data_IF_167781999503
#
_entry.id   IF_167781999503
#
_cell.length_a   1.000
_cell.length_b   1.000
_cell.length_c   1.000
_cell.angle_alpha   90.00
_cell.angle_beta   90.00
_cell.angle_gamma   90.00
#
_symmetry.space_group_name_H-M   'P 1'
#
loop_
_entity.id
_entity.type
_entity.pdbx_description
1 polymer ?
#
# COMPACT_ATOMS: atom_id res chain seq x y z
N UNK A 1 0.85 1.81 -13.19
CA UNK A 1 1.33 2.71 -12.16
C UNK A 1 2.77 2.44 -11.83
N UNK A 2 3.72 1.35 -12.83
CA UNK A 2 5.07 1.40 -12.78
C UNK A 2 6.02 2.60 -13.40
N UNK A 3 4.74 3.14 -14.34
CA UNK A 3 5.82 4.69 -14.30
C UNK A 3 6.43 5.74 -13.30
N UNK A 4 5.92 5.96 -12.48
CA UNK A 4 5.53 7.02 -11.07
C UNK A 4 7.41 6.41 -10.29
N UNK A 5 7.33 4.63 -9.87
CA UNK A 5 8.74 4.42 -9.42
C UNK A 5 10.04 4.76 -10.54
N UNK A 6 9.70 3.95 -11.63
CA UNK A 6 10.73 4.44 -12.66
C UNK A 6 10.87 5.70 -12.85
N UNK A 7 10.27 6.97 -12.76
CA UNK A 7 10.20 8.49 -12.98
C UNK A 7 11.19 8.84 -11.55
N UNK A 8 10.85 8.14 -10.12
CA UNK A 8 11.61 8.56 -9.13
C UNK A 8 13.26 8.26 -9.05
N UNK A 9 12.89 7.09 -9.69
CA UNK A 9 14.11 6.12 -9.40
C UNK A 9 15.39 7.10 -10.61
N UNK A 10 14.38 7.28 -11.94
CA UNK A 10 15.28 7.78 -13.08
C UNK A 10 15.60 9.45 -12.56
N UNK A 11 15.16 10.17 -11.56
CA UNK A 11 15.10 11.65 -11.44
C UNK A 11 16.26 11.25 -9.84
N UNK A 12 16.23 10.46 -9.27
CA UNK A 12 17.26 10.03 -8.47
C UNK A 12 18.61 10.03 -9.57
N UNK A 13 18.72 9.09 -10.25
CA UNK A 13 20.05 9.06 -11.36
C UNK A 13 20.51 10.37 -11.31
N UNK A 14 19.85 11.29 -11.95
CA UNK A 14 20.21 12.24 -12.43
C UNK A 14 20.29 13.67 -11.82
N UNK A 15 20.20 13.83 -10.19
CA UNK A 15 20.26 14.16 -9.21
C UNK A 15 22.03 13.73 -8.50
N UNK A 16 22.13 12.39 -8.89
CA UNK A 16 23.65 12.03 -8.33
C UNK A 16 24.45 11.97 -9.35
N UNK A 17 24.49 11.66 -11.14
CA UNK A 17 24.66 11.02 -11.92
C UNK A 17 24.89 12.61 -12.87
N UNK A 18 24.33 13.44 -12.79
CA UNK A 18 24.46 14.90 -14.26
C UNK A 18 25.56 15.36 -13.83
N UNK A 19 26.38 15.47 -14.81
CA UNK A 19 27.64 16.65 -14.74
C UNK A 19 26.81 17.80 -14.60
N UNK A 20 25.73 18.36 -15.50
CA UNK A 20 25.40 19.52 -15.34
C UNK A 20 24.45 19.84 -13.44
N UNK A 21 25.18 20.95 -13.09
CA UNK A 21 24.73 20.85 -11.84
C UNK A 21 23.28 21.83 -11.43
N UNK A 22 22.67 22.43 -12.48
CA UNK A 22 21.47 23.00 -12.67
C UNK A 22 20.45 21.74 -13.26
N UNK A 23 20.81 20.15 -13.40
CA UNK A 23 20.16 19.65 -13.74
C UNK A 23 19.91 18.83 -12.58
N UNK A 24 21.02 18.87 -11.55
CA UNK A 24 21.12 17.83 -10.36
C UNK A 24 20.36 18.95 -9.32
N UNK A 25 20.25 20.25 -9.61
CA UNK A 25 19.24 21.22 -8.68
C UNK A 25 17.57 20.92 -8.49
N UNK A 26 17.71 21.04 -10.23
CA UNK A 26 15.75 21.07 -10.67
C UNK A 26 15.72 19.34 -10.26
N UNK A 27 16.46 18.19 -10.25
CA UNK A 27 16.07 17.29 -10.06
C UNK A 27 15.51 16.92 -8.36
N UNK A 28 16.71 17.54 -7.60
CA UNK A 28 16.44 17.68 -6.15
C UNK A 28 15.25 18.35 -5.61
N UNK A 29 14.91 19.55 -6.64
CA UNK A 29 13.54 20.28 -6.44
C UNK A 29 12.17 19.61 -6.78
N UNK A 30 12.60 18.79 -7.80
CA UNK A 30 11.46 17.90 -8.27
C UNK A 30 11.05 16.42 -7.00
N UNK A 31 12.17 15.61 -6.58
CA UNK A 31 11.88 15.05 -5.36
C UNK A 31 11.28 15.54 -4.29
N UNK A 32 11.85 16.95 -4.40
CA UNK A 32 10.96 17.69 -2.90
C UNK A 32 9.81 17.74 -3.14
N UNK A 33 9.18 17.96 -4.35
CA UNK A 33 7.94 18.37 -4.92
C UNK A 33 6.63 16.65 -4.33
N UNK A 34 7.77 15.77 -5.10
CA UNK A 34 7.26 14.27 -5.17
C UNK A 34 6.47 13.96 -3.57
N UNK A 35 7.22 14.70 -2.68
CA UNK A 35 7.21 14.23 -1.15
C UNK A 35 7.45 12.55 -0.54
N UNK A 36 8.43 12.11 -1.25
CA UNK A 36 8.50 10.74 -1.33
C UNK A 36 9.65 10.11 -0.65
N UNK A 37 9.64 10.24 0.62
CA UNK A 37 10.25 9.45 1.56
C UNK A 37 11.78 8.92 0.95
N UNK A 38 11.25 7.80 -0.24
CA UNK A 38 12.44 6.98 -0.84
C UNK A 38 13.91 8.01 -1.24
N UNK A 39 13.28 9.01 -1.85
CA UNK A 39 14.25 9.83 -2.63
C UNK A 39 15.07 11.18 -1.29
N UNK A 40 15.07 10.68 0.08
CA UNK A 40 15.81 11.20 1.35
C UNK A 40 17.41 10.30 0.99
N UNK A 41 17.73 9.62 0.90
CA UNK A 41 18.81 9.06 0.67
C UNK A 41 20.13 10.03 -0.35
N UNK A 42 19.23 9.84 -1.36
CA UNK A 42 20.20 10.47 -2.47
C UNK A 42 19.65 12.66 -2.04
N UNK A 43 18.89 12.79 -1.59
CA UNK A 43 18.87 14.03 -1.53
C UNK A 43 19.95 14.52 -0.48
N UNK A 44 19.94 13.54 0.92
CA UNK A 44 21.18 13.49 1.58
C UNK A 44 22.75 13.22 1.02
N UNK A 45 22.92 12.59 0.22
CA UNK A 45 24.06 12.66 -0.45
C UNK A 45 24.32 14.45 -1.31
N UNK A 46 23.45 15.16 -1.39
CA UNK A 46 23.71 16.08 -2.61
C UNK A 46 23.48 17.64 -1.78
N UNK A 47 23.38 17.04 -0.33
CA UNK A 47 23.74 18.06 1.41
C UNK A 47 25.34 18.39 0.81
N UNK A 48 26.47 18.07 0.22
CA UNK A 48 27.44 17.63 0.01
C UNK A 48 27.86 18.06 -1.13
N UNK A 49 27.02 18.08 -2.44
CA UNK A 49 27.21 18.39 -3.62
C UNK A 49 28.56 20.37 -3.71
N UNK A 50 28.90 19.86 -4.83
CA UNK A 50 30.53 20.81 -4.83
C UNK A 50 29.52 22.16 -5.31
N UNK A 51 28.36 22.12 -5.98
CA UNK A 51 27.99 23.69 -6.36
C UNK A 51 26.66 24.15 -5.43
N UNK A 52 26.61 25.40 -4.70
CA UNK A 52 26.33 25.86 -4.22
C UNK A 52 24.58 25.71 -4.21
N UNK A 53 24.22 25.88 -5.66
CA UNK A 53 22.63 26.01 -5.48
C UNK A 53 22.51 24.66 -5.74
N UNK A 54 22.77 23.40 -5.67
CA UNK A 54 22.18 22.09 -5.71
C UNK A 54 22.15 21.91 -3.87
N UNK A 55 23.05 22.37 -3.35
CA UNK A 55 22.86 21.69 -1.46
C UNK A 55 21.69 22.89 -1.18
N UNK A 56 21.17 23.84 -1.66
CA UNK A 56 19.96 25.05 -1.12
C UNK A 56 18.56 24.02 -1.59
N UNK A 57 19.46 23.50 -2.81
CA UNK A 57 18.11 22.31 -3.15
C UNK A 57 17.23 21.14 -2.17
N UNK A 58 18.96 20.69 -2.35
CA UNK A 58 18.36 19.61 -1.67
C UNK A 58 18.04 19.17 -0.48
N UNK A 59 18.29 20.60 0.57
CA UNK A 59 17.94 20.81 1.85
C UNK A 59 16.88 21.44 1.53
N UNK A 60 16.44 22.30 0.71
CA UNK A 60 14.51 22.30 0.42
C UNK A 60 13.73 21.64 0.31
N UNK A 61 14.29 20.55 -0.19
CA UNK A 61 13.65 19.14 -1.23
C UNK A 61 13.44 18.69 0.40
N UNK A 62 14.34 18.29 1.30
CA UNK A 62 14.48 17.37 2.68
C UNK A 62 13.17 18.10 3.02
N UNK A 63 13.10 18.82 3.58
CA UNK A 63 12.17 19.83 4.27
C UNK A 63 10.77 20.11 3.94
N UNK A 64 10.52 19.93 2.64
CA UNK A 64 9.28 19.82 1.67
C UNK A 64 8.82 18.03 1.87
N UNK A 65 9.68 17.30 2.08
CA UNK A 65 9.47 15.93 2.45
C UNK A 65 9.32 15.60 4.17
N UNK A 66 9.90 15.83 4.75
CA UNK A 66 9.30 15.92 6.33
C UNK A 66 7.89 16.69 6.47
N UNK A 67 7.66 17.82 6.02
CA UNK A 67 6.64 18.86 6.08
C UNK A 67 5.00 17.76 5.24
N UNK A 68 5.25 16.94 4.18
CA UNK A 68 4.36 16.24 3.34
C UNK A 68 4.22 14.91 4.63
N UNK A 69 5.26 14.58 4.81
CA UNK A 69 5.18 13.04 5.66
C UNK A 69 4.57 13.37 7.09
N UNK A 70 4.71 14.30 7.53
CA UNK A 70 4.24 14.91 9.00
C UNK A 70 2.94 14.52 8.92
N UNK A 71 1.94 14.57 7.80
CA UNK A 71 1.01 14.51 8.20
C UNK A 71 0.20 12.80 7.97
N UNK A 72 1.10 12.11 7.05
CA UNK A 72 1.03 10.88 7.49
C UNK A 72 1.42 9.94 8.72
N UNK A 73 2.52 10.63 9.04
CA UNK A 73 2.48 10.23 10.31
C UNK A 73 1.26 10.02 11.38
N UNK A 74 1.03 11.31 11.40
CA UNK A 74 -0.30 11.86 12.55
C UNK A 74 -1.05 10.99 11.92
N UNK A 75 -1.63 10.46 10.72
CA UNK A 75 -2.77 9.18 10.79
C UNK A 75 -2.11 8.12 10.10
N UNK A 76 -1.10 7.91 10.57
CA UNK A 76 -0.41 6.01 10.25
C UNK A 76 -0.96 4.99 10.28
N UNK A 77 -2.15 5.11 11.21
CA UNK A 77 -2.66 4.39 11.52
C UNK A 77 -3.90 3.26 10.57
N UNK A 78 -4.15 4.64 10.24
CA UNK A 78 -5.23 4.56 8.80
C UNK A 78 -4.97 4.83 7.63
N UNK A 79 -3.65 4.72 7.34
CA UNK A 79 -3.49 4.45 6.14
C UNK A 79 -2.95 3.39 5.23
N UNK A 80 -3.18 3.46 3.86
CA UNK A 80 -3.06 1.93 2.97
C UNK A 80 -2.68 2.43 1.66
N UNK A 81 -1.62 1.74 1.07
CA UNK A 81 -1.12 1.67 -0.37
C UNK A 81 -2.37 1.85 -1.09
N UNK A 82 -2.87 2.48 -1.71
CA UNK A 82 -3.94 2.28 -3.01
C UNK A 82 -3.10 1.55 -4.03
N UNK A 83 -1.94 1.76 -4.40
CA UNK A 83 -1.02 0.85 -5.37
C UNK A 83 -1.27 -0.86 -4.94
N UNK A 84 -0.55 -0.56 -3.57
CA UNK A 84 -0.27 -2.32 -3.06
C UNK A 84 -1.41 -3.02 -2.24
N UNK A 85 -2.22 -2.00 -1.40
CA UNK A 85 -3.45 -2.43 -0.14
C UNK A 85 -2.26 -3.09 0.68
N UNK A 86 -1.67 -2.71 1.12
CA UNK A 86 -1.02 -2.41 2.24
C UNK A 86 -0.74 -1.47 3.11
N UNK A 87 -0.94 -1.83 4.47
CA UNK A 87 -0.65 -0.86 5.25
C UNK A 87 1.01 -0.40 5.24
N UNK A 88 0.87 0.60 5.43
CA UNK A 88 2.51 1.23 5.62
C UNK A 88 3.59 0.95 7.21
N UNK A 89 4.51 1.07 6.76
CA UNK A 89 5.59 1.11 7.75
C UNK A 89 6.03 2.15 8.41
N UNK A 90 6.76 2.45 9.44
CA UNK A 90 7.38 3.73 10.10
C UNK A 90 9.04 3.10 9.66
N UNK A 91 9.44 4.20 9.30
CA UNK A 91 11.10 4.39 8.44
C UNK A 91 11.90 4.97 9.52
N UNK A 92 13.13 5.37 9.88
CA UNK A 92 13.70 6.12 10.61
C UNK A 92 15.07 6.33 10.09
N UNK A 93 15.18 7.66 9.77
CA UNK A 93 16.53 7.81 8.89
C UNK A 93 16.84 9.45 9.60
N UNK A 94 18.18 9.89 9.22
CA UNK A 94 18.78 11.17 9.95
C UNK A 94 17.88 12.40 10.23
N UNK A 95 16.83 12.27 9.04
CA UNK A 95 15.95 13.33 8.78
C UNK A 95 14.80 13.19 9.54
N UNK A 96 14.48 11.92 10.45
CA UNK A 96 13.64 11.69 11.42
C UNK A 96 12.88 10.22 11.01
N UNK A 97 11.79 9.86 11.76
CA UNK A 97 10.49 8.79 11.45
C UNK A 97 9.82 9.11 10.49
N UNK A 98 9.73 8.49 9.46
CA UNK A 98 9.29 8.44 8.11
C UNK A 98 7.57 7.38 7.93
N UNK A 99 6.82 7.39 6.89
CA UNK A 99 5.99 6.60 6.60
C UNK A 99 6.07 6.13 5.80
N UNK A 100 5.95 5.01 4.84
CA UNK A 100 6.31 4.30 3.49
C UNK A 100 5.22 2.87 3.27
N UNK A 101 5.42 2.36 2.20
CA UNK A 101 4.15 1.28 1.53
C UNK A 101 5.50 0.25 2.20
N UNK A 102 4.93 -0.46 3.12
CA UNK A 102 5.73 -1.40 3.15
C UNK A 102 6.65 -2.18 2.47
N UNK A 103 5.89 -2.88 1.02
CA UNK A 103 5.81 -3.11 -0.27
C UNK A 103 6.40 -2.75 -1.25
N UNK A 104 5.76 -1.69 -1.85
CA UNK A 104 6.61 -0.79 -2.75
C UNK A 104 7.91 0.45 -1.90
N UNK A 105 7.76 0.17 -0.96
CA UNK A 105 8.50 1.48 -0.15
C UNK A 105 8.01 2.79 -0.60
N UNK A 106 7.05 3.11 -1.19
CA UNK A 106 6.93 4.79 -1.79
C UNK A 106 5.66 5.10 -0.73
N UNK A 107 6.05 6.44 -0.20
CA UNK A 107 4.64 7.11 0.34
C UNK A 107 3.76 7.78 -0.25
N UNK A 108 4.19 8.27 -2.05
CA UNK A 108 2.96 8.76 -2.36
C UNK A 108 1.36 8.35 -2.95
N UNK A 109 1.59 6.70 -2.43
CA UNK A 109 0.87 5.82 -2.69
C UNK A 109 -0.23 5.69 -1.94
N UNK A 110 0.30 6.67 -0.57
CA UNK A 110 -0.82 6.16 0.77
C UNK A 110 -1.50 6.87 1.07
N UNK A 111 -2.50 6.63 0.84
CA UNK A 111 -4.39 7.15 1.46
C UNK A 111 -4.03 6.91 3.03
N UNK A 112 -5.18 7.98 3.24
CA UNK A 112 -5.86 8.30 4.49
C UNK A 112 -7.28 8.04 4.88
N UNK A 113 -7.79 8.26 6.23
CA UNK A 113 -8.53 8.06 6.72
C UNK A 113 -9.52 6.36 6.82
N UNK A 114 -8.57 5.75 6.44
CA UNK A 114 -9.21 4.10 6.06
C UNK A 114 -9.02 3.26 7.53
N UNK A 115 -10.42 3.41 8.55
CA UNK A 115 -10.28 2.60 9.93
C UNK A 115 -10.43 1.18 9.17
N UNK A 116 -11.08 1.10 8.47
CA UNK A 116 -11.42 -0.84 8.26
C UNK A 116 -11.22 -0.79 6.71
N UNK A 117 -10.46 -1.91 6.34
CA UNK A 117 -9.72 -2.84 5.35
C UNK A 117 -10.85 -4.05 5.38
N UNK A 118 -12.08 -4.07 3.84
CA UNK A 118 -12.84 -5.11 4.28
C UNK A 118 -11.79 -5.71 2.85
N UNK A 119 -11.80 -7.07 2.94
CA UNK A 119 -11.73 -7.96 1.53
C UNK A 119 -12.93 -8.81 1.27
N UNK A 120 -13.83 -8.75 -0.29
CA UNK A 120 -14.75 -8.95 -0.09
C UNK A 120 -14.38 -9.91 -1.69
N UNK A 121 -15.23 -11.32 -1.24
CA UNK A 121 -15.16 -12.78 -2.57
C UNK A 121 -16.63 -12.77 -2.77
N UNK A 122 -16.74 -12.33 -4.01
CA UNK A 122 -18.41 -12.31 -4.64
C UNK A 122 -18.78 -10.71 -4.63
N UNK A 123 -17.69 -10.08 -5.17
CA UNK A 123 -18.08 -8.42 -5.12
C UNK A 123 -17.52 -8.27 -6.48
N UNK A 124 -17.85 -7.09 -7.47
CA UNK A 124 -17.42 -6.35 -8.58
C UNK A 124 -16.04 -6.35 -8.82
N UNK A 125 -15.36 -6.22 -9.75
CA UNK A 125 -13.61 -6.55 -9.22
C UNK A 125 -13.06 -5.12 -8.84
N UNK A 126 -13.41 -4.25 -8.82
CA UNK A 126 -13.44 -3.02 -8.56
C UNK A 126 -13.18 -2.63 -6.86
N UNK A 127 -11.95 -2.14 -6.18
CA UNK A 127 -11.82 -2.04 -4.85
C UNK A 127 -12.74 -0.50 -4.63
N UNK A 128 -13.42 0.06 -3.83
CA UNK A 128 -14.49 0.98 -3.23
C UNK A 128 -14.64 1.22 -1.85
N UNK A 129 -14.85 2.95 -1.83
CA UNK A 129 -14.85 3.19 -0.80
C UNK A 129 -16.25 3.53 0.37
N UNK A 130 -16.72 3.49 1.34
CA UNK A 130 -17.65 4.25 1.97
C UNK A 130 -17.07 4.06 3.59
N UNK A 131 -17.74 5.55 3.77
CA UNK A 131 -16.83 5.97 5.18
C UNK A 131 -15.55 6.24 5.45
N UNK A 132 -15.27 5.25 6.36
CA UNK A 132 -13.58 4.82 6.90
C UNK A 132 -13.07 3.32 6.12
N UNK A 133 -14.06 2.93 5.70
CA UNK A 133 -14.27 1.43 4.98
C UNK A 133 -13.47 1.48 3.55
N UNK A 134 -12.26 1.02 3.29
CA UNK A 134 -11.92 0.29 1.96
C UNK A 134 -12.60 -1.02 1.90
N UNK A 135 -13.43 -1.29 0.62
CA UNK A 135 -13.30 -2.36 0.39
C UNK A 135 -12.79 -3.07 -1.02
N UNK A 136 -11.70 -4.35 -0.86
CA UNK A 136 -11.12 -4.78 -1.73
C UNK A 136 -11.36 -5.84 -2.33
N UNK A 137 -12.22 -6.08 -3.67
CA UNK A 137 -12.76 -7.33 -4.39
C UNK A 137 -11.23 -8.09 -4.26
N UNK A 138 -11.37 -9.25 -3.49
CA UNK A 138 -10.35 -10.19 -3.14
C UNK A 138 -9.68 -11.01 -3.64
N UNK A 139 -10.95 -11.41 -5.19
CA UNK A 139 -10.68 -12.46 -6.35
C UNK A 139 -11.36 -12.00 -8.04
N UNK A 140 -10.72 -12.01 -8.68
CA UNK A 140 -10.92 -11.60 -9.79
C UNK A 140 -11.21 -12.81 -10.66
N UNK A 141 -12.89 -12.84 -10.99
CA UNK A 141 -13.15 -13.95 -11.83
C UNK A 141 -12.41 -14.45 -13.60
N UNK A 142 -12.39 -12.76 -13.95
CA UNK A 142 -12.07 -13.22 -15.46
C UNK A 142 -10.38 -13.91 -15.44
N UNK A 143 -9.40 -13.24 -14.76
CA UNK A 143 -8.14 -13.61 -14.50
C UNK A 143 -7.90 -15.16 -13.64
N UNK A 144 -8.99 -15.11 -12.76
CA UNK A 144 -8.80 -16.64 -11.96
C UNK A 144 -7.65 -16.40 -10.87
N UNK A 145 -7.42 -14.76 -10.30
CA UNK A 145 -6.44 -14.48 -9.46
C UNK A 145 -6.72 -13.64 -8.18
N UNK A 146 -6.65 -14.31 -7.22
CA UNK A 146 -6.45 -13.53 -5.83
C UNK A 146 -5.60 -12.59 -5.76
N UNK A 147 -6.19 -11.52 -5.13
CA UNK A 147 -5.82 -10.24 -4.40
C UNK A 147 -5.21 -10.58 -3.29
N UNK A 148 -3.75 -9.84 -2.67
CA UNK A 148 -3.22 -9.61 -1.81
C UNK A 148 -3.59 -8.25 -0.83
N UNK A 149 -3.67 -7.89 0.45
CA UNK A 149 -4.11 -7.20 1.01
C UNK A 149 -4.10 -7.28 2.67
N UNK A 150 -3.90 -5.91 3.67
CA UNK A 150 -3.72 -6.37 4.86
C UNK A 150 -5.25 -6.03 5.01
N UNK A 151 -6.18 -6.83 5.19
CA UNK A 151 -7.87 -6.76 5.72
C UNK A 151 -7.68 -7.07 6.91
N UNK A 152 -8.65 -6.42 7.25
CA UNK A 152 -9.42 -6.56 8.87
C UNK A 152 -10.41 -7.44 9.19
N UNK A 153 -11.18 -7.34 8.00
CA UNK A 153 -12.13 -8.67 7.88
C UNK A 153 -12.42 -8.72 6.54
N UNK A 154 -12.74 -10.65 6.50
CA UNK A 154 -13.11 -11.07 4.91
C UNK A 154 -14.81 -10.70 5.07
N UNK A 155 -15.73 -10.74 3.64
CA UNK A 155 -16.56 -10.90 3.57
C UNK A 155 -16.84 -11.95 2.37
N UNK A 156 -17.98 -12.79 2.88
CA UNK A 156 -18.12 -13.85 1.56
C UNK A 156 -19.99 -13.08 1.38
N UNK A 157 -20.13 -12.53 0.24
CA UNK A 157 -21.26 -12.00 -0.66
C UNK A 157 -21.86 -13.18 -1.57
N UNK A 158 -22.90 -13.05 -1.59
CA UNK A 158 -23.85 -13.84 -2.58
C UNK A 158 -23.59 -13.17 -4.10
N UNK A 159 -23.57 -13.75 -4.74
CA UNK A 159 -22.63 -13.49 -6.49
C UNK A 159 -23.37 -14.82 -7.65
N UNK A 160 -24.11 -14.00 -8.30
CA UNK A 160 -23.85 -14.94 -9.21
C UNK A 160 -22.91 -15.59 -10.18
N UNK A 161 -23.09 -16.71 -10.46
CA UNK A 161 -21.70 -17.69 -11.28
C UNK A 161 -20.56 -17.82 -10.63
N UNK A 162 -19.96 -17.41 -9.54
CA UNK A 162 -19.24 -17.69 -8.91
C UNK A 162 -18.65 -18.70 -8.47
N UNK A 163 -17.34 -19.35 -8.47
CA UNK A 163 -16.98 -20.86 -8.13
C UNK A 163 -16.36 -20.50 -6.96
N UNK A 164 -16.96 -20.37 -5.45
CA UNK A 164 -17.26 -20.11 -4.46
C UNK A 164 -15.35 -20.91 -3.58
N UNK A 165 -15.24 -22.06 -4.30
CA UNK A 165 -13.74 -22.95 -3.46
C UNK A 165 -13.19 -22.71 -4.20
N UNK A 166 -13.27 -22.41 -5.83
CA UNK A 166 -11.65 -21.96 -6.48
C UNK A 166 -11.71 -20.56 -5.41
N UNK A 167 -12.72 -19.38 -5.27
CA UNK A 167 -12.40 -18.41 -4.79
C UNK A 167 -11.75 -17.87 -3.34
N UNK A 168 -12.37 -18.30 -2.93
CA UNK A 168 -12.10 -18.73 -1.19
C UNK A 168 -10.74 -19.73 -0.89
N UNK A 169 -10.26 -20.90 -1.90
CA UNK A 169 -9.16 -21.20 -1.34
C UNK A 169 -7.86 -20.48 -1.79
N UNK A 170 -8.34 -20.09 -3.20
CA UNK A 170 -7.27 -19.08 -3.93
C UNK A 170 -6.76 -18.02 -2.58
N UNK A 171 -8.03 -17.17 -2.65
CA UNK A 171 -7.71 -16.35 -1.54
C UNK A 171 -7.34 -16.52 -0.14
N UNK A 172 -7.21 -17.80 0.32
CA UNK A 172 -6.73 -18.56 1.42
C UNK A 172 -5.31 -18.54 1.36
N UNK A 173 -5.21 -19.04 0.25
CA UNK A 173 -3.46 -19.42 0.15
C UNK A 173 -2.79 -18.15 -0.26
N UNK A 174 -3.21 -17.36 -0.95
CA UNK A 174 -2.47 -16.05 -1.30
C UNK A 174 -2.50 -15.25 -0.20
N UNK A 175 -3.36 -15.19 1.03
CA UNK A 175 -3.58 -14.51 2.16
C UNK A 175 -2.21 -15.06 3.21
N UNK A 176 -2.61 -16.63 3.48
CA UNK A 176 -1.63 -17.92 4.00
C UNK A 176 -0.16 -17.44 3.86
N UNK A 177 0.18 -17.06 2.61
CA UNK A 177 1.59 -17.64 2.45
C UNK A 177 2.30 -15.96 2.31
N UNK A 178 1.26 -15.09 2.95
CA UNK A 178 1.80 -13.41 3.11
C UNK A 178 2.61 -13.04 4.41
N UNK A 179 3.85 -13.62 4.51
CA UNK A 179 4.36 -13.34 5.34
C UNK A 179 5.11 -12.34 6.03
N UNK A 180 4.78 -10.56 5.32
CA UNK A 180 4.21 -9.51 5.50
C UNK A 180 3.15 -9.04 6.71
N UNK A 181 2.33 -9.88 6.63
CA UNK A 181 0.90 -9.55 6.74
C UNK A 181 1.20 -8.62 8.36
N UNK A 182 0.00 -7.59 8.72
CA UNK A 182 0.06 -6.83 10.06
C UNK A 182 -0.44 -8.02 11.10
N UNK A 183 -1.43 -8.90 10.86
CA UNK A 183 -2.39 -9.56 11.80
C UNK A 183 -2.23 -11.03 11.51
N UNK A 184 -2.18 -11.99 12.33
CA UNK A 184 -2.27 -13.34 12.09
C UNK A 184 -3.43 -13.44 11.10
N UNK A 185 -3.92 -14.79 10.11
CA UNK A 185 -5.09 -14.80 9.51
C UNK A 185 -6.08 -15.66 10.30
N UNK A 186 -5.89 -15.99 11.37
CA UNK A 186 -6.40 -16.78 12.13
C UNK A 186 -6.95 -15.59 12.95
N UNK A 187 -7.11 -14.38 13.16
CA UNK A 187 -7.53 -13.52 13.76
C UNK A 187 -8.43 -12.42 12.70
N UNK A 188 -8.64 -12.91 11.80
CA UNK A 188 -9.55 -12.27 10.44
C UNK A 188 -10.91 -13.04 10.06
N UNK A 189 -12.11 -11.92 11.27
CA UNK A 189 -13.16 -12.08 11.34
C UNK A 189 -13.70 -12.98 9.96
N UNK A 190 -15.02 -13.63 9.18
CA UNK A 190 -15.41 -13.62 8.43
C UNK A 190 -16.60 -12.96 8.56
N UNK A 191 -17.07 -12.84 7.66
CA UNK A 191 -18.80 -11.94 7.46
C UNK A 191 -19.17 -12.67 5.96
N UNK A 192 -20.41 -13.84 6.69
CA UNK A 192 -21.18 -14.47 5.30
C UNK A 192 -22.42 -13.57 5.21
N UNK A 193 -22.40 -13.21 3.87
CA UNK A 193 -23.42 -12.02 3.57
C UNK A 193 -24.70 -12.69 2.53
N UNK A 194 -25.76 -13.00 2.74
CA UNK A 194 -26.65 -13.37 1.55
C UNK A 194 -27.04 -14.57 2.00
N UNK A 195 -27.07 -15.76 0.74
CA UNK A 195 -26.85 -17.14 1.02
C UNK A 195 -25.95 -18.00 -0.26
N UNK A 196 -24.72 -17.39 0.02
CA UNK A 196 -23.55 -17.55 -1.40
C UNK A 196 -23.52 -19.37 -1.33
N UNK A 197 -23.40 -19.56 -1.96
CA UNK A 197 -23.72 -21.33 -2.49
C UNK A 197 -22.09 -21.91 -2.18
N UNK A 198 -21.59 -22.32 -1.08
CA UNK A 198 -20.52 -22.20 -0.18
C UNK A 198 -20.88 -23.83 0.44
N UNK A 199 -20.07 -24.68 0.63
CA UNK A 199 -19.78 -26.07 1.23
C UNK A 199 -19.62 -25.92 2.56
N UNK A 200 -19.54 -27.18 3.14
CA UNK A 200 -18.93 -27.63 4.31
C UNK A 200 -17.51 -27.43 4.36
N UNK A 201 -16.82 -27.69 3.29
CA UNK A 201 -15.13 -27.62 3.20
C UNK A 201 -14.93 -26.49 2.67
N UNK A 202 -15.88 -25.06 2.29
CA UNK A 202 -15.47 -24.02 1.92
C UNK A 202 -15.58 -23.17 3.54
N UNK A 203 -16.47 -23.68 4.07
CA UNK A 203 -16.83 -23.29 5.56
C UNK A 203 -15.79 -23.89 6.34
N UNK A 204 -15.22 -24.72 6.05
CA UNK A 204 -13.65 -25.31 6.97
C UNK A 204 -12.50 -24.24 6.87
N UNK A 205 -12.27 -23.87 5.47
CA UNK A 205 -11.38 -22.80 5.08
C UNK A 205 -11.69 -21.64 5.56
N UNK A 206 -12.95 -21.49 5.52
CA UNK A 206 -13.23 -19.85 6.74
C UNK A 206 -12.68 -20.02 8.55
N UNK A 207 -13.26 -20.97 8.41
CA UNK A 207 -12.93 -21.21 9.87
C UNK A 207 -11.38 -21.07 10.38
N UNK A 208 -10.30 -21.47 9.50
CA UNK A 208 -8.66 -21.12 9.59
C UNK A 208 -8.47 -19.15 9.17
N UNK A 209 -9.53 -18.83 9.29
CA UNK A 209 -9.46 -16.84 9.55
C UNK A 209 -10.16 -16.90 11.01
N UNK A 210 -10.80 -17.20 11.43
CA UNK A 210 -11.34 -16.50 12.09
C UNK A 210 -12.81 -16.65 12.92
N UNK A 211 -13.15 -15.93 13.75
CA UNK A 211 -14.78 -16.09 13.98
C UNK A 211 -15.50 -16.12 13.18
N UNK A 212 -16.36 -16.72 12.23
CA UNK A 212 -17.65 -16.57 10.97
C UNK A 212 -18.87 -16.02 11.82
N UNK A 213 -19.14 -15.20 10.93
CA UNK A 213 -20.58 -14.12 11.58
C UNK A 213 -21.53 -14.34 9.97
N UNK A 214 -23.04 -14.29 10.49
CA UNK A 214 -23.68 -14.36 9.24
C UNK A 214 -24.08 -13.24 9.73
N UNK A 215 -24.23 -12.59 8.46
CA UNK A 215 -25.00 -10.94 8.50
C UNK A 215 -25.90 -10.64 7.45
#
# INVERSE_FOLDING_TARGET
>A
MDGYVEAIEGITGYLRDSSDPEVRARAADYLGEAGDAVALDALREALSDPEEGVRIAARRAIERIKKAQRALKENYKTLICGRDFFRPKKIHTREGQFVVCRVCGHSKFLEDGVGEVVGIIGDEEYSWRQEDRLFISMWDEESKRARNADIDTLWVTEADDLNYGWAINAVYQRLKNDVTRAKPLSEIPVTIRGDPKISEEEIDILRRFGEIRIG
#
